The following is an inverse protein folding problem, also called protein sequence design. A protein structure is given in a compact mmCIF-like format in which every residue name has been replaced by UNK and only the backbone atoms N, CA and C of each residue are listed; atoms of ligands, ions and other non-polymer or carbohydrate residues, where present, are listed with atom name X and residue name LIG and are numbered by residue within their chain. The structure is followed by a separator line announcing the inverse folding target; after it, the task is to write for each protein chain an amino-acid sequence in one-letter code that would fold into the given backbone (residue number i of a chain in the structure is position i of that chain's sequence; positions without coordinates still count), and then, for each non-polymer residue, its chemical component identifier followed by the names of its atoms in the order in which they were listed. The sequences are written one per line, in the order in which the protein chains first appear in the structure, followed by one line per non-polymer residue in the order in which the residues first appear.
data_IF_818627329423
#
_entry.id   IF_818627329423
#
_cell.length_a   1.000
_cell.length_b   1.000
_cell.length_c   1.000
_cell.angle_alpha   90.00
_cell.angle_beta   90.00
_cell.angle_gamma   90.00
#
_symmetry.space_group_name_H-M   'P 1'
#
loop_
_entity.id
_entity.type
_entity.pdbx_description
1 polymer ?
#
# COMPACT_ATOMS: atom_id res chain seq x y z
N UNK A 1 -12.55 39.94 1.12
CA UNK A 1 -11.60 39.01 0.19
C UNK A 1 -12.01 37.45 -0.02
N UNK A 2 -11.63 37.61 -1.30
CA UNK A 2 -12.37 36.27 -2.37
C UNK A 2 -11.23 35.19 -1.70
N UNK A 3 -11.24 34.19 -1.10
CA UNK A 3 -9.93 33.38 -1.23
C UNK A 3 -10.50 32.53 -2.92
N UNK A 4 -9.25 32.61 -3.51
CA UNK A 4 -9.65 31.73 -5.02
C UNK A 4 -9.37 30.55 -4.06
N UNK A 5 -10.52 29.57 -4.01
CA UNK A 5 -10.20 28.21 -3.81
C UNK A 5 -9.70 27.87 -5.18
N UNK A 6 -9.07 27.51 -5.47
CA UNK A 6 -8.32 26.73 -6.97
C UNK A 6 -9.24 25.26 -6.21
N UNK A 7 -9.64 24.56 -7.56
CA UNK A 7 -10.33 23.40 -7.18
C UNK A 7 -9.25 22.42 -6.49
N UNK A 8 -9.26 22.20 -5.44
CA UNK A 8 -8.25 21.12 -5.06
C UNK A 8 -8.39 19.69 -5.54
N UNK A 9 -7.49 18.94 -6.17
CA UNK A 9 -7.48 18.15 -6.62
C UNK A 9 -7.68 16.63 -5.78
N UNK A 10 -8.50 15.96 -5.78
CA UNK A 10 -9.21 14.79 -4.30
C UNK A 10 -7.41 13.96 -5.36
N UNK A 11 -7.34 12.88 -4.18
CA UNK A 11 -6.40 11.61 -4.52
C UNK A 11 -6.91 10.83 -6.02
N UNK A 12 -7.66 11.23 -6.11
CA UNK A 12 -8.29 10.29 -7.34
C UNK A 12 -7.77 10.86 -8.62
N UNK A 13 -7.84 12.07 -8.94
CA UNK A 13 -7.20 12.83 -9.70
C UNK A 13 -5.94 12.96 -9.95
N UNK A 14 -5.28 13.08 -8.81
CA UNK A 14 -3.69 13.31 -8.43
C UNK A 14 -3.39 11.84 -9.14
N UNK A 15 -3.81 10.60 -9.14
CA UNK A 15 -3.36 9.11 -8.51
C UNK A 15 -3.78 9.14 -10.31
N UNK A 16 -4.73 9.64 -11.38
CA UNK A 16 -4.63 9.06 -12.71
C UNK A 16 -3.85 9.93 -13.20
N UNK A 17 -3.29 11.32 -12.56
CA UNK A 17 -2.21 11.94 -13.46
C UNK A 17 -0.84 11.11 -13.56
N UNK A 18 -0.61 10.19 -12.61
CA UNK A 18 0.50 9.55 -12.38
C UNK A 18 1.07 8.96 -13.65
N UNK A 19 2.36 9.18 -14.65
CA UNK A 19 2.84 8.53 -15.45
C UNK A 19 2.78 7.06 -15.32
N UNK A 20 1.74 6.13 -16.52
CA UNK A 20 1.58 4.91 -16.02
C UNK A 20 1.92 4.51 -17.34
N UNK A 21 2.71 3.08 -17.06
CA UNK A 21 3.42 2.32 -18.32
C UNK A 21 2.16 1.65 -18.67
N UNK A 22 2.62 1.38 -19.83
CA UNK A 22 1.37 0.09 -21.00
C UNK A 22 1.32 -1.05 -20.12
N UNK A 23 -0.28 -1.66 -19.88
CA UNK A 23 -0.15 -2.59 -19.36
C UNK A 23 0.80 -4.34 -19.61
N UNK A 24 1.20 -3.74 -21.23
CA UNK A 24 2.27 -4.89 -20.98
C UNK A 24 3.56 -4.99 -21.08
N UNK A 25 3.89 -3.56 -20.31
CA UNK A 25 5.25 -3.72 -19.37
C UNK A 25 5.17 -4.67 -18.54
N UNK A 26 6.61 -5.17 -18.49
CA UNK A 26 7.00 -6.41 -17.44
C UNK A 26 8.08 -5.77 -16.61
N UNK A 27 7.89 -5.78 -15.26
CA UNK A 27 8.84 -5.45 -14.44
C UNK A 27 9.47 -6.79 -14.20
N UNK A 28 9.64 -7.72 -14.42
CA UNK A 28 10.15 -9.21 -14.44
C UNK A 28 8.85 -10.28 -13.76
N UNK A 29 9.45 -11.55 -14.16
CA UNK A 29 8.02 -12.56 -13.84
C UNK A 29 7.58 -12.17 -12.57
N UNK A 30 8.49 -12.20 -11.37
CA UNK A 30 7.78 -12.44 -10.04
C UNK A 30 7.16 -11.07 -9.28
N UNK A 31 7.55 -9.97 -9.80
CA UNK A 31 6.99 -8.62 -10.04
C UNK A 31 5.32 -8.70 -10.65
N UNK A 32 5.30 -9.35 -11.91
CA UNK A 32 4.03 -9.49 -12.77
C UNK A 32 3.18 -9.93 -11.91
N UNK A 33 3.80 -11.38 -11.37
CA UNK A 33 3.07 -12.23 -10.65
C UNK A 33 2.56 -11.65 -9.31
N UNK A 34 3.25 -10.69 -8.64
CA UNK A 34 2.65 -10.51 -7.42
C UNK A 34 1.52 -9.61 -7.54
N UNK A 35 1.87 -8.42 -8.79
CA UNK A 35 1.30 -7.45 -8.83
C UNK A 35 -0.61 -8.23 -9.63
N UNK A 36 -0.31 -9.01 -10.31
CA UNK A 36 -1.75 -9.22 -10.65
C UNK A 36 -2.76 -10.38 -9.82
N UNK A 37 -1.61 -11.01 -8.44
CA UNK A 37 -3.03 -11.14 -7.46
C UNK A 37 -2.79 -10.49 -6.72
N UNK A 38 -2.43 -9.16 -6.07
CA UNK A 38 -3.07 -8.10 -5.53
C UNK A 38 -4.17 -7.11 -5.53
N UNK A 39 -4.09 -6.93 -7.30
CA UNK A 39 -4.98 -6.23 -7.24
C UNK A 39 -6.28 -6.78 -8.16
N UNK A 40 -6.37 -8.35 -8.12
CA UNK A 40 -7.63 -9.09 -8.24
C UNK A 40 -8.61 -9.37 -6.50
N UNK A 41 -7.04 -9.68 -5.91
CA UNK A 41 -7.93 -9.63 -4.26
C UNK A 41 -8.43 -8.64 -3.36
N UNK A 42 -9.59 -9.27 -2.71
CA UNK A 42 -10.52 -8.42 -1.85
C UNK A 42 -10.19 -8.76 -0.29
N UNK A 43 -9.39 -9.81 0.20
CA UNK A 43 -9.63 -9.95 1.43
C UNK A 43 -7.72 -9.37 1.70
N UNK A 44 -8.04 -8.58 3.01
CA UNK A 44 -6.56 -7.50 3.19
C UNK A 44 -5.31 -8.46 3.74
N UNK A 45 -6.18 -9.71 5.03
CA UNK A 45 -5.48 -10.46 5.21
C UNK A 45 -4.17 -11.44 4.29
N UNK A 46 -4.79 -11.88 3.27
CA UNK A 46 -4.09 -12.85 2.09
C UNK A 46 -3.22 -12.29 1.19
N UNK A 47 -3.98 -10.43 0.88
CA UNK A 47 -2.72 -9.72 0.20
C UNK A 47 -1.63 -9.48 1.39
N UNK A 48 -1.78 -9.19 2.34
CA UNK A 48 -0.56 -9.07 3.57
C UNK A 48 0.24 -10.45 3.52
N UNK A 49 -0.19 -11.61 3.76
CA UNK A 49 0.47 -12.83 3.93
C UNK A 49 1.48 -12.91 2.17
N UNK A 50 0.60 -12.73 0.71
CA UNK A 50 1.35 -12.86 0.18
C UNK A 50 2.44 -11.93 -0.27
N UNK A 51 2.47 -10.67 0.17
CA UNK A 51 3.29 -9.45 0.27
C UNK A 51 4.30 -9.93 0.82
N UNK A 52 4.38 -10.17 2.17
CA UNK A 52 4.97 -10.72 3.31
C UNK A 52 5.76 -11.73 2.63
N UNK A 53 5.40 -13.24 2.36
CA UNK A 53 5.79 -13.86 1.75
C UNK A 53 7.16 -13.89 0.23
N UNK A 54 6.45 -12.59 -0.85
CA UNK A 54 6.92 -12.16 -1.87
C UNK A 54 8.39 -11.00 -1.42
N UNK A 55 8.19 -10.29 -0.38
CA UNK A 55 9.07 -9.31 0.08
C UNK A 55 10.48 -10.80 0.81
N UNK A 56 10.04 -11.37 1.68
CA UNK A 56 11.08 -12.62 2.15
C UNK A 56 12.00 -12.98 1.19
N UNK A 57 11.44 -13.34 -0.50
CA UNK A 57 12.22 -14.08 -1.10
C UNK A 57 12.53 -13.19 -2.60
N UNK A 58 12.07 -11.89 -2.39
CA UNK A 58 12.61 -11.55 -3.68
C UNK A 58 13.29 -10.22 -3.14
N UNK A 59 13.33 -9.33 -2.11
CA UNK A 59 13.63 -8.26 -1.75
C UNK A 59 14.91 -8.13 -1.33
N UNK A 60 16.10 -7.92 -1.89
CA UNK A 60 17.64 -7.89 -1.07
C UNK A 60 18.04 -7.09 0.37
N UNK A 61 16.17 -7.45 1.34
CA UNK A 61 16.53 -7.15 2.79
C UNK A 61 16.37 -7.77 3.38
N UNK A 62 17.53 -7.79 4.46
CA UNK A 62 17.40 -8.62 5.69
C UNK A 62 16.28 -8.62 6.46
N UNK A 63 15.95 -7.36 7.00
CA UNK A 63 14.64 -6.85 7.50
C UNK A 63 13.56 -7.56 6.63
N UNK A 64 13.12 -8.05 5.56
CA UNK A 64 12.03 -8.63 4.70
C UNK A 64 12.17 -9.56 5.28
N UNK A 65 13.19 -10.15 5.19
CA UNK A 65 13.44 -11.68 5.62
C UNK A 65 13.30 -12.02 6.95
N UNK A 66 13.65 -11.12 8.21
CA UNK A 66 13.50 -11.68 9.19
C UNK A 66 12.15 -11.02 9.89
N UNK A 67 11.89 -10.30 9.45
CA UNK A 67 10.04 -9.96 9.82
C UNK A 67 9.45 -10.43 9.61
N UNK A 68 9.33 -11.53 7.99
CA UNK A 68 8.03 -12.43 7.60
C UNK A 68 8.51 -13.64 8.74
N UNK A 69 9.19 -14.18 9.19
CA UNK A 69 10.36 -14.76 10.30
C UNK A 69 9.67 -14.87 11.58
N UNK A 70 9.58 -13.18 12.31
CA UNK A 70 9.31 -12.92 13.75
C UNK A 70 10.63 -13.17 14.43
N UNK A 71 11.88 -13.36 13.50
CA UNK A 71 12.94 -13.34 14.15
C UNK A 71 13.31 -12.27 15.37
N UNK A 72 13.48 -12.63 16.85
CA UNK A 72 13.73 -12.14 17.74
C UNK A 72 12.49 -10.32 17.66
N UNK A 73 11.66 -10.84 17.25
CA UNK A 73 10.65 -9.90 17.61
C UNK A 73 10.53 -8.61 16.13
N UNK A 74 10.71 -8.94 15.28
CA UNK A 74 11.35 -8.02 14.37
C UNK A 74 10.09 -7.90 13.75
N UNK A 75 9.08 -7.46 13.32
CA UNK A 75 7.98 -6.95 12.27
C UNK A 75 8.32 -6.31 11.05
N UNK A 76 7.11 -6.16 10.52
CA UNK A 76 6.73 -5.01 9.27
C UNK A 76 5.14 -4.23 9.64
N UNK A 77 5.31 -3.29 9.84
CA UNK A 77 3.32 -2.96 9.48
C UNK A 77 2.79 -2.58 7.67
N UNK A 78 2.39 -3.66 7.60
CA UNK A 78 1.66 -3.13 5.91
C UNK A 78 0.38 -2.50 6.42
N UNK A 79 0.21 -1.50 5.63
CA UNK A 79 -1.50 -1.00 5.24
C UNK A 79 -1.86 -0.96 4.03
N UNK A 80 -3.09 -1.95 4.19
CA UNK A 80 -3.45 -1.82 3.01
C UNK A 80 -4.97 -0.59 2.76
N UNK A 81 -4.76 -0.04 1.50
CA UNK A 81 -5.18 1.48 1.18
C UNK A 81 -6.23 0.80 -0.09
N UNK A 82 -7.38 0.25 0.25
CA UNK A 82 -8.35 -0.35 -0.68
C UNK A 82 -9.69 0.35 -0.66
N UNK A 83 -10.21 1.13 -0.09
CA UNK A 83 -11.25 1.81 0.47
C UNK A 83 -11.40 3.02 -0.71
N UNK A 84 -12.88 2.84 -1.49
CA UNK A 84 -13.38 4.01 -2.43
C UNK A 84 -13.53 5.27 -1.91
N UNK A 85 -13.96 5.31 -0.87
CA UNK A 85 -14.31 6.43 0.00
C UNK A 85 -12.84 6.99 0.28
N UNK A 86 -11.47 6.77 0.00
CA UNK A 86 -10.49 7.55 0.45
C UNK A 86 -10.03 8.10 -0.37
N UNK A 87 -10.72 8.21 -1.92
CA UNK A 87 -10.21 8.96 -3.02
C UNK A 87 -10.65 10.07 -3.04
N UNK A 88 -12.16 10.47 -2.21
CA UNK A 88 -12.73 11.26 -2.45
C UNK A 88 -12.66 12.38 -1.53
N UNK A 89 -11.92 12.23 -0.08
CA UNK A 89 -12.17 13.16 0.34
C UNK A 89 -10.74 12.32 1.49
N UNK A 90 -10.14 13.59 1.45
CA UNK A 90 -8.25 13.88 1.94
C UNK A 90 -8.75 13.51 3.58
N UNK A 91 -10.04 13.71 4.28
CA UNK A 91 -9.93 14.10 5.65
C UNK A 91 -10.21 12.64 5.79
N UNK A 92 -10.69 11.73 5.11
CA UNK A 92 -10.96 10.22 5.39
C UNK A 92 -9.56 9.22 5.25
N UNK A 93 -8.54 9.94 4.38
CA UNK A 93 -7.06 9.44 4.01
C UNK A 93 -6.81 9.87 5.19
N UNK A 94 -6.65 10.89 5.92
CA UNK A 94 -5.93 11.37 7.17
C UNK A 94 -6.36 10.51 8.21
N UNK A 95 -7.62 10.49 8.85
CA UNK A 95 -7.88 9.37 9.76
C UNK A 95 -7.85 8.13 9.56
N UNK A 96 -7.90 7.66 8.02
CA UNK A 96 -7.24 6.36 8.30
C UNK A 96 -5.42 6.12 8.49
N UNK A 97 -4.75 7.18 7.28
CA UNK A 97 -3.52 7.05 8.15
C UNK A 97 -3.06 7.37 10.07
N UNK A 98 -4.03 7.66 9.99
CA UNK A 98 -3.86 7.99 11.86
C UNK A 98 -4.51 6.97 12.36
N UNK A 99 -5.36 6.38 12.12
CA UNK A 99 -5.83 4.85 12.79
C UNK A 99 -4.85 3.85 12.54
N UNK A 100 -3.97 3.81 10.95
CA UNK A 100 -3.06 3.01 10.86
C UNK A 100 -1.78 2.81 11.65
N UNK A 101 -1.58 4.47 11.70
CA UNK A 101 -0.45 4.57 13.14
C UNK A 101 -0.31 4.16 14.36
N UNK A 102 -1.57 4.73 14.39
CA UNK A 102 -1.95 3.64 16.25
C UNK A 102 -2.02 2.65 16.35
N UNK A 103 -2.41 1.49 15.37
CA UNK A 103 -2.57 0.21 15.18
C UNK A 103 -0.94 -0.43 15.35
N UNK A 104 0.06 0.34 14.78
CA UNK A 104 1.72 0.21 14.33
C UNK A 104 1.87 0.49 16.04
N UNK A 105 1.77 1.31 16.74
CA UNK A 105 2.60 1.69 17.90
C UNK A 105 1.40 0.60 19.19
N UNK A 106 0.29 0.25 19.23
CA UNK A 106 0.18 -0.74 19.78
C UNK A 106 0.54 -2.11 19.61
N UNK A 107 1.31 -2.18 18.95
CA UNK A 107 2.05 -3.76 18.41
C UNK A 107 3.45 -4.17 18.32
N UNK A 108 3.87 -2.56 18.85
CA UNK A 108 5.53 -2.09 19.08
C UNK A 108 5.75 -2.31 20.37
#
# INVERSE_FOLDING_TARGET
MRCLVGAFMNLQQRINKLPQLSSSFSFGKDIDNIHSFIFNETSKDKIEDLLRKWVSGNQPCVFGKLARKKIKGLDFHLSIVNSPQLYNDDGHLFDFLRNERVRFKERA
#
